data_IF_383133653369
#
_entry.id   IF_383133653369
#
_cell.length_a   1.000
_cell.length_b   1.000
_cell.length_c   1.000
_cell.angle_alpha   90.00
_cell.angle_beta   90.00
_cell.angle_gamma   90.00
#
_symmetry.space_group_name_H-M   'P 1'
#
loop_
_entity.id
_entity.type
_entity.pdbx_description
1 polymer ?
#
# COMPACT_ATOMS: atom_id res chain seq x y z
N UNK A 1 23.66 14.14 -7.48
CA UNK A 1 24.29 15.86 -6.99
C UNK A 1 25.82 14.78 -6.90
N UNK A 2 26.74 15.48 -6.92
CA UNK A 2 28.23 14.88 -6.74
C UNK A 2 28.57 16.49 -5.56
N UNK A 3 29.11 16.17 -4.43
CA UNK A 3 29.92 17.50 -3.60
C UNK A 3 30.98 17.61 -4.01
N UNK A 4 32.12 18.32 -3.82
CA UNK A 4 33.25 18.45 -3.27
C UNK A 4 33.96 19.70 -1.95
N UNK A 5 34.17 18.82 -1.06
CA UNK A 5 34.79 19.97 0.13
C UNK A 5 35.94 20.63 -0.24
N UNK A 6 36.25 22.03 -0.43
CA UNK A 6 37.52 22.08 -0.34
C UNK A 6 37.81 23.22 1.13
N UNK A 7 38.71 23.60 1.27
CA UNK A 7 39.19 24.41 2.81
C UNK A 7 38.46 25.33 2.96
N UNK A 8 37.94 26.27 2.12
CA UNK A 8 36.82 27.70 1.89
C UNK A 8 35.90 27.31 0.95
N UNK A 9 35.64 26.49 0.40
CA UNK A 9 34.75 26.42 -1.30
C UNK A 9 34.35 25.03 -1.18
N UNK A 10 32.49 24.72 -1.47
CA UNK A 10 32.14 23.97 -1.90
C UNK A 10 31.89 23.52 -3.18
N UNK A 11 32.29 22.54 -3.82
CA UNK A 11 31.93 22.57 -5.64
C UNK A 11 30.69 21.43 -5.47
N UNK A 12 29.41 22.14 -6.95
CA UNK A 12 28.24 21.09 -6.78
C UNK A 12 28.46 20.65 -8.10
N UNK A 13 28.01 19.52 -8.62
CA UNK A 13 27.80 19.49 -9.59
C UNK A 13 26.47 18.49 -9.51
N UNK A 14 25.62 19.13 -10.48
CA UNK A 14 24.26 18.71 -10.73
C UNK A 14 24.06 18.16 -12.51
N UNK A 15 22.63 17.44 -12.85
CA UNK A 15 22.76 16.74 -14.33
C UNK A 15 21.58 17.45 -14.28
N UNK A 16 20.55 17.92 -14.36
CA UNK A 16 19.41 19.11 -14.89
C UNK A 16 19.28 20.40 -13.87
N UNK A 17 18.38 20.74 -14.41
CA UNK A 17 18.04 22.31 -13.78
C UNK A 17 17.22 22.23 -12.95
N UNK A 18 16.95 22.69 -11.94
CA UNK A 18 16.27 22.54 -10.51
C UNK A 18 16.92 21.72 -9.66
N UNK A 19 16.66 22.31 -8.09
CA UNK A 19 16.95 21.63 -7.16
C UNK A 19 16.95 21.86 -5.39
N UNK A 20 16.87 21.59 -4.46
CA UNK A 20 16.09 21.67 -3.31
C UNK A 20 17.15 22.52 -2.46
N UNK A 21 18.02 23.65 -3.22
CA UNK A 21 18.87 24.43 -2.40
C UNK A 21 18.55 25.64 -2.21
N UNK A 22 17.17 26.03 -2.52
CA UNK A 22 16.91 27.45 -2.44
C UNK A 22 16.87 27.84 -0.92
N UNK A 23 16.21 27.30 -0.27
CA UNK A 23 16.04 27.87 1.34
C UNK A 23 17.99 27.82 1.55
N UNK A 24 18.59 27.39 1.19
CA UNK A 24 20.43 27.07 1.23
C UNK A 24 20.72 28.92 0.87
N UNK A 25 19.95 29.03 -0.03
CA UNK A 25 20.57 30.28 -0.95
C UNK A 25 19.78 31.58 -0.29
N UNK A 26 18.37 31.21 -0.13
CA UNK A 26 17.68 32.58 0.63
C UNK A 26 18.29 32.92 1.73
N UNK A 27 18.89 31.69 2.91
CA UNK A 27 19.38 32.03 4.28
C UNK A 27 21.03 32.63 4.18
N UNK A 28 21.32 32.07 2.72
CA UNK A 28 22.99 32.75 2.49
C UNK A 28 22.83 34.75 2.12
N UNK A 29 21.67 34.72 1.37
CA UNK A 29 21.51 35.93 0.58
C UNK A 29 20.89 37.25 1.82
N UNK A 30 19.90 36.63 2.76
CA UNK A 30 19.37 37.27 4.10
C UNK A 30 20.35 37.68 5.38
N UNK A 31 21.53 36.33 5.04
CA UNK A 31 22.04 36.66 6.12
C UNK A 31 21.20 36.21 7.43
N UNK A 32 20.34 34.96 7.37
CA UNK A 32 19.87 33.62 8.00
C UNK A 32 20.04 32.96 9.08
N UNK A 33 20.02 32.78 10.13
CA UNK A 33 20.85 31.73 11.29
C UNK A 33 22.60 32.05 11.13
N UNK A 34 23.11 30.97 11.25
CA UNK A 34 24.67 30.85 11.40
C UNK A 34 25.78 30.11 9.81
N UNK A 35 24.74 30.57 8.80
CA UNK A 35 25.83 29.89 7.54
C UNK A 35 26.63 30.99 7.16
N UNK A 36 26.05 32.37 7.33
CA UNK A 36 27.40 33.52 6.98
C UNK A 36 28.51 33.54 7.86
N UNK A 37 28.37 32.94 9.55
CA UNK A 37 29.32 33.11 10.31
C UNK A 37 30.08 32.13 10.73
N UNK A 38 30.07 30.93 9.64
CA UNK A 38 30.79 29.51 9.76
C UNK A 38 31.48 29.53 8.25
N UNK A 39 32.59 27.79 8.13
CA UNK A 39 33.12 27.93 7.45
C UNK A 39 32.27 27.18 5.59
N UNK A 40 33.08 26.69 5.12
CA UNK A 40 32.60 25.82 4.09
C UNK A 40 32.15 24.37 4.08
N UNK A 41 32.84 23.97 5.60
CA UNK A 41 32.28 22.57 6.05
C UNK A 41 30.68 22.93 6.68
N UNK A 42 30.24 24.20 7.34
CA UNK A 42 28.80 24.18 7.47
C UNK A 42 27.95 24.23 6.03
N UNK A 43 29.07 24.89 5.27
CA UNK A 43 27.61 25.14 3.70
C UNK A 43 27.80 23.47 3.62
N UNK A 44 28.63 22.60 3.69
CA UNK A 44 28.57 21.19 3.22
C UNK A 44 27.22 20.84 3.84
N UNK A 45 27.21 20.11 5.31
CA UNK A 45 26.62 20.40 5.75
C UNK A 45 24.61 20.59 5.13
N UNK A 46 24.93 22.32 5.56
CA UNK A 46 23.51 22.92 5.39
C UNK A 46 23.24 22.55 4.12
N UNK A 47 23.90 22.07 3.12
CA UNK A 47 23.28 20.88 1.53
C UNK A 47 23.11 19.74 1.55
N UNK A 48 23.35 19.10 2.82
CA UNK A 48 23.38 17.89 2.98
C UNK A 48 22.05 17.53 3.23
N UNK A 49 22.15 18.66 4.47
CA UNK A 49 20.46 18.73 5.46
C UNK A 49 19.18 19.21 4.23
N UNK A 50 19.61 19.80 3.37
CA UNK A 50 18.20 20.48 2.36
C UNK A 50 18.16 19.18 1.38
N UNK A 51 18.97 18.33 0.82
CA UNK A 51 18.36 17.01 0.46
C UNK A 51 18.43 16.16 1.73
N UNK A 52 18.10 15.83 2.72
CA UNK A 52 17.48 14.96 3.83
C UNK A 52 16.39 15.71 4.01
N UNK A 53 15.69 16.80 4.33
CA UNK A 53 14.75 17.51 4.64
C UNK A 53 13.43 16.64 3.56
N UNK A 54 14.47 17.27 2.20
CA UNK A 54 13.16 16.67 1.05
C UNK A 54 12.95 15.28 1.04
N UNK A 55 13.78 14.31 1.61
CA UNK A 55 13.43 13.09 1.45
C UNK A 55 12.13 12.69 2.40
N UNK A 56 12.28 13.78 3.69
CA UNK A 56 10.63 13.46 4.36
C UNK A 56 9.66 14.26 3.75
N UNK A 57 9.72 15.02 2.84
CA UNK A 57 8.84 15.54 2.16
C UNK A 57 8.14 14.12 1.27
N UNK A 58 9.26 13.54 0.32
CA UNK A 58 9.02 12.61 -0.64
C UNK A 58 8.42 11.22 -0.06
N UNK A 59 8.95 10.99 1.55
CA UNK A 59 8.40 9.82 2.04
C UNK A 59 6.88 9.67 3.11
N UNK A 60 6.38 11.21 3.10
CA UNK A 60 5.21 11.48 3.59
C UNK A 60 4.11 11.46 2.26
N UNK A 61 4.39 11.88 1.36
CA UNK A 61 3.52 11.63 -0.21
C UNK A 61 3.35 9.86 -0.58
N UNK A 62 4.49 9.13 -0.05
CA UNK A 62 4.38 7.87 -0.52
C UNK A 62 3.30 7.36 1.43
N UNK A 63 3.68 7.77 2.14
CA UNK A 63 2.42 7.86 3.03
C UNK A 63 1.43 8.23 2.70
N UNK A 64 1.42 9.55 2.50
CA UNK A 64 -0.66 9.56 1.76
C UNK A 64 -0.93 8.76 0.75
N UNK A 65 0.23 8.03 0.50
CA UNK A 65 -0.56 7.18 -1.41
C UNK A 65 -0.70 6.20 -0.66
N UNK A 66 0.45 5.26 0.45
CA UNK A 66 -0.62 3.88 1.06
C UNK A 66 -1.93 4.15 1.73
N UNK A 67 -2.62 5.68 2.48
CA UNK A 67 -3.65 5.61 3.20
C UNK A 67 -4.63 5.85 1.97
N UNK A 68 -4.45 6.45 0.93
CA UNK A 68 -5.20 6.45 -0.05
C UNK A 68 -5.82 5.11 -0.95
N UNK A 69 -4.47 4.32 -0.99
CA UNK A 69 -4.83 2.92 -1.73
C UNK A 69 -5.41 2.12 -0.70
N UNK A 70 -5.15 2.10 0.19
CA UNK A 70 -6.07 1.56 1.49
C UNK A 70 -7.59 1.88 1.97
N UNK A 71 -7.86 2.91 1.93
CA UNK A 71 -8.76 3.35 1.55
C UNK A 71 -9.79 2.84 0.42
N UNK A 72 -9.13 3.06 -0.74
CA UNK A 72 -9.73 2.44 -1.97
C UNK A 72 -10.05 0.57 -2.26
N UNK A 73 -9.49 0.26 -1.17
CA UNK A 73 -9.01 -1.58 -1.16
C UNK A 73 -10.66 -1.74 -0.60
N UNK A 74 -11.14 -0.73 0.87
CA UNK A 74 -12.30 -1.14 1.17
C UNK A 74 -13.20 -0.86 0.98
N UNK A 75 -13.81 0.65 -0.47
CA UNK A 75 -14.83 1.29 -0.93
C UNK A 75 -15.03 0.32 -2.50
N UNK A 76 -14.06 -0.03 -2.90
CA UNK A 76 -14.02 0.12 -4.25
C UNK A 76 -14.30 -1.60 -4.69
N UNK A 77 -14.95 -1.58 -5.97
CA UNK A 77 -15.20 -3.16 -6.89
C UNK A 77 -13.27 -3.39 -6.96
N UNK A 78 -12.99 -4.53 -7.18
CA UNK A 78 -11.48 -5.19 -7.22
C UNK A 78 -11.34 -4.70 -8.43
N UNK A 79 -10.39 -4.38 -8.93
CA UNK A 79 -9.92 -3.57 -10.59
C UNK A 79 -8.73 -3.70 -10.98
N UNK A 80 -8.20 -4.08 -11.63
CA UNK A 80 -6.52 -4.80 -12.31
C UNK A 80 -5.63 -3.43 -11.92
N UNK A 81 -6.63 -2.17 -11.71
CA UNK A 81 -5.75 -0.68 -11.91
C UNK A 81 -4.95 -0.69 -10.19
N UNK A 82 -6.14 -0.99 -9.51
CA UNK A 82 -5.66 -1.34 -7.65
C UNK A 82 -4.27 -1.96 -7.85
N UNK A 83 -4.21 -3.46 -8.69
CA UNK A 83 -2.98 -3.99 -8.30
C UNK A 83 -1.67 -3.34 -9.50
N UNK A 84 -1.74 -2.52 -10.10
CA UNK A 84 -0.81 -1.70 -10.68
C UNK A 84 -0.17 -0.91 -9.77
N UNK A 85 -1.55 0.02 -9.65
CA UNK A 85 -0.42 0.94 -8.34
C UNK A 85 0.15 0.69 -7.34
N UNK A 86 -0.10 -0.31 -6.49
CA UNK A 86 0.28 -1.14 -5.51
C UNK A 86 1.53 -1.43 -6.04
N UNK A 87 2.24 -2.27 -6.76
CA UNK A 87 3.13 -2.70 -7.59
C UNK A 87 4.18 -1.16 -7.83
N UNK A 88 3.61 -0.46 -8.61
CA UNK A 88 4.04 0.96 -8.78
C UNK A 88 4.72 1.90 -7.71
N UNK A 89 4.04 1.54 -6.21
CA UNK A 89 4.40 2.24 -4.92
C UNK A 89 5.64 1.35 -4.61
N UNK A 90 5.51 0.01 -4.92
CA UNK A 90 5.95 -1.25 -4.17
C UNK A 90 7.63 -0.78 -5.11
N UNK A 91 8.06 -0.84 -6.37
CA UNK A 91 9.10 -0.22 -7.30
C UNK A 91 9.60 1.09 -6.46
N UNK A 92 8.75 2.08 -6.26
CA UNK A 92 9.09 3.76 -5.83
C UNK A 92 9.43 3.37 -4.46
N UNK A 93 9.09 2.98 -3.86
CA UNK A 93 9.64 2.63 -2.62
C UNK A 93 11.15 1.71 -2.55
N UNK A 94 10.80 1.26 -3.47
CA UNK A 94 12.76 0.37 -3.32
C UNK A 94 13.35 1.27 -4.47
N UNK A 95 13.40 1.87 -5.13
CA UNK A 95 13.90 3.21 -5.42
C UNK A 95 14.70 4.38 -4.54
N UNK A 96 13.48 4.69 -3.56
CA UNK A 96 13.99 5.82 -2.40
C UNK A 96 15.44 4.93 -1.75
N UNK A 97 14.90 3.69 -1.26
CA UNK A 97 15.30 2.73 -0.39
C UNK A 97 17.09 3.14 -0.90
N UNK A 98 17.03 2.74 -2.11
CA UNK A 98 18.46 2.44 -2.58
C UNK A 98 19.33 3.84 -3.16
N UNK A 99 18.30 4.73 -2.76
CA UNK A 99 19.19 6.52 -2.84
C UNK A 99 19.56 6.60 -1.19
N UNK A 100 18.36 6.53 -0.36
CA UNK A 100 18.89 7.01 0.71
C UNK A 100 19.61 5.87 1.96
N UNK A 101 19.37 4.41 1.49
CA UNK A 101 20.42 3.72 2.49
C UNK A 101 22.09 3.76 2.03
N UNK A 102 22.75 4.31 0.97
CA UNK A 102 23.51 5.03 0.78
C UNK A 102 24.46 6.12 1.91
N UNK A 103 23.50 6.78 1.87
CA UNK A 103 23.51 8.02 2.30
C UNK A 103 23.84 7.83 3.93
N UNK A 104 23.76 7.21 5.40
CA UNK A 104 23.46 6.62 6.23
C UNK A 104 25.68 6.61 6.22
N UNK A 105 25.92 6.18 5.62
CA UNK A 105 27.71 5.68 5.48
C UNK A 105 28.06 7.04 4.90
N UNK A 106 27.56 7.36 4.16
CA UNK A 106 28.06 9.10 3.73
C UNK A 106 28.42 9.90 4.95
N UNK A 107 27.31 10.08 5.69
CA UNK A 107 27.65 10.86 6.21
C UNK A 107 28.03 10.35 8.13
N UNK A 108 27.80 9.03 8.09
CA UNK A 108 28.89 8.73 9.00
C UNK A 108 30.36 8.45 8.64
N UNK A 109 30.77 8.44 7.63
CA UNK A 109 32.32 8.96 7.17
C UNK A 109 32.38 10.16 7.29
N UNK A 110 31.37 11.10 7.04
CA UNK A 110 31.88 13.08 6.87
C UNK A 110 31.74 13.22 9.08
N UNK A 111 31.48 12.00 9.53
CA UNK A 111 31.40 12.43 11.21
C UNK A 111 33.02 12.01 11.60
N UNK A 112 33.40 10.96 11.01
CA UNK A 112 35.25 10.54 11.02
C UNK A 112 36.39 10.91 10.28
N UNK A 113 35.81 12.09 9.60
CA UNK A 113 36.98 12.13 8.74
C UNK A 113 37.70 13.41 9.37
N UNK A 114 39.21 12.52 9.64
CA UNK A 114 40.32 13.50 10.25
C UNK A 114 41.33 14.06 9.08
N UNK A 115 41.07 15.59 8.72
CA UNK A 115 42.01 15.63 7.73
C UNK A 115 41.48 17.38 7.65
N UNK A 116 40.71 18.06 9.08
CA UNK A 116 40.99 19.59 9.43
C UNK A 116 40.19 20.39 8.65
N UNK A 117 39.19 19.53 7.57
CA UNK A 117 38.24 20.73 6.98
C UNK A 117 36.95 20.64 7.40
N UNK A 118 36.80 19.52 8.49
CA UNK A 118 35.58 19.99 9.40
C UNK A 118 36.09 20.04 10.76
N UNK A 119 35.01 21.28 11.42
CA UNK A 119 35.26 21.72 12.64
C UNK A 119 34.65 21.28 13.66
N UNK A 120 35.09 20.83 14.42
CA UNK A 120 34.57 20.18 15.62
C UNK A 120 33.46 20.81 16.15
N UNK A 121 32.97 22.72 15.74
CA UNK A 121 31.96 22.94 16.21
C UNK A 121 30.47 22.73 14.97
N UNK A 122 30.86 21.83 14.09
CA UNK A 122 30.63 21.32 12.97
C UNK A 122 29.87 20.12 12.61
N UNK A 123 30.63 19.09 13.30
CA UNK A 123 30.43 17.85 13.73
C UNK A 123 29.10 17.50 14.82
N UNK A 124 28.79 18.43 15.64
CA UNK A 124 27.31 18.09 16.40
C UNK A 124 26.37 18.36 14.96
N UNK A 125 26.35 19.20 14.10
CA UNK A 125 25.23 19.45 13.00
C UNK A 125 25.23 18.04 12.21
N UNK A 126 26.27 17.27 11.92
CA UNK A 126 26.43 16.35 11.08
C UNK A 126 26.18 15.10 11.86
N UNK A 127 26.03 15.28 12.79
CA UNK A 127 25.44 13.85 13.89
C UNK A 127 24.01 13.71 13.79
N UNK A 128 23.58 14.88 14.16
CA UNK A 128 21.84 15.46 13.59
C UNK A 128 21.24 14.91 12.39
N UNK A 129 22.18 15.02 11.76
CA UNK A 129 22.38 15.17 10.32
C UNK A 129 22.24 13.36 9.99
N UNK A 130 22.84 12.77 10.44
CA UNK A 130 22.78 11.11 10.50
C UNK A 130 21.74 10.20 11.42
N UNK A 131 21.36 11.09 12.43
CA UNK A 131 20.40 10.96 13.01
C UNK A 131 18.59 10.99 12.12
N UNK A 132 18.94 12.33 11.42
CA UNK A 132 17.60 12.34 10.78
C UNK A 132 17.92 11.74 9.25
N UNK A 133 18.93 10.98 8.64
CA UNK A 133 18.97 9.90 7.98
C UNK A 133 18.69 8.92 9.01
N UNK A 134 18.85 8.24 9.55
CA UNK A 134 18.45 6.55 10.55
C UNK A 134 16.66 7.10 10.24
N UNK A 135 16.10 8.29 11.03
CA UNK A 135 14.90 8.27 10.93
C UNK A 135 13.81 7.89 9.36
N UNK A 136 14.88 8.80 8.51
CA UNK A 136 14.11 8.76 6.88
C UNK A 136 14.45 7.20 6.67
N UNK A 137 15.28 6.75 6.85
CA UNK A 137 15.51 5.28 6.13
C UNK A 137 14.86 4.05 6.88
N UNK A 138 14.05 4.22 8.53
CA UNK A 138 13.44 3.66 9.11
C UNK A 138 12.01 4.17 8.53
N UNK A 139 11.71 4.94 8.43
CA UNK A 139 10.22 5.55 7.72
C UNK A 139 10.02 4.88 6.42
N UNK A 140 11.11 4.72 5.51
CA UNK A 140 11.30 4.01 4.27
C UNK A 140 10.87 2.77 4.55
N UNK A 141 11.08 2.03 5.50
CA UNK A 141 10.97 0.00 5.92
C UNK A 141 9.34 0.22 6.51
N UNK A 142 9.24 1.09 7.12
CA UNK A 142 7.45 1.07 7.60
C UNK A 142 7.34 1.19 6.35
N UNK A 143 7.00 2.23 5.25
CA UNK A 143 5.91 2.31 4.63
C UNK A 143 6.33 0.99 3.49
N UNK A 144 7.69 0.99 3.03
CA UNK A 144 7.75 -0.37 2.42
C UNK A 144 6.88 -1.87 2.85
N UNK A 145 6.73 -2.05 4.32
CA UNK A 145 6.02 -3.34 4.79
C UNK A 145 4.66 -2.69 4.72
N UNK A 146 4.26 -1.81 5.10
CA UNK A 146 2.79 -1.24 4.84
C UNK A 146 2.46 -1.56 3.57
N UNK A 147 3.08 -0.72 2.25
CA UNK A 147 2.56 -1.46 0.67
C UNK A 147 2.72 -2.97 0.76
N UNK A 148 3.63 -3.55 1.36
CA UNK A 148 3.51 -5.46 1.47
C UNK A 148 1.68 -5.61 1.69
N UNK A 149 1.54 -5.09 3.24
CA UNK A 149 0.26 -5.24 3.30
C UNK A 149 -0.84 -5.18 2.72
N UNK A 150 -0.59 -3.97 1.98
CA UNK A 150 -2.03 -3.20 0.60
C UNK A 150 -2.04 -4.54 0.17
N UNK A 151 -1.16 -5.30 -0.36
CA UNK A 151 -1.10 -6.24 -1.44
C UNK A 151 -2.01 -7.65 -0.99
N UNK A 152 -1.53 -8.25 0.27
CA UNK A 152 -1.96 -9.02 1.53
C UNK A 152 -3.93 -8.96 1.63
N UNK A 153 -4.25 -7.56 1.67
CA UNK A 153 -5.44 -7.02 1.92
C UNK A 153 -5.98 -6.88 0.49
N UNK A 154 -5.25 -6.90 -0.36
CA UNK A 154 -6.45 -6.86 -1.32
C UNK A 154 -6.59 -8.86 -1.87
N UNK A 155 -5.62 -9.32 -1.83
CA UNK A 155 -5.58 -10.74 -2.06
C UNK A 155 -6.73 -11.68 -0.87
N UNK A 156 -6.93 -10.79 0.54
CA UNK A 156 -8.33 -11.22 1.30
C UNK A 156 -9.16 -10.88 0.25
N UNK A 157 -9.47 -9.55 0.35
CA UNK A 157 -10.68 -8.88 -0.32
C UNK A 157 -11.26 -9.79 -1.25
N UNK A 158 -10.60 -10.06 -2.38
CA UNK A 158 -10.99 -10.81 -3.39
C UNK A 158 -11.26 -12.11 -2.92
N UNK A 159 -10.39 -12.65 -2.20
CA UNK A 159 -11.05 -14.28 -1.36
C UNK A 159 -12.28 -14.17 -1.32
N UNK A 160 -12.43 -12.86 -0.01
CA UNK A 160 -13.87 -12.67 0.68
C UNK A 160 -15.08 -12.64 -0.25
N UNK A 161 -14.91 -11.79 -1.05
CA UNK A 161 -15.95 -11.81 -2.32
C UNK A 161 -16.31 -12.88 -3.04
N UNK A 162 -15.12 -13.56 -3.40
CA UNK A 162 -15.42 -14.94 -4.22
C UNK A 162 -15.82 -16.07 -3.41
N UNK A 163 -15.66 -16.05 -1.94
CA UNK A 163 -16.46 -16.69 -0.99
C UNK A 163 -17.71 -16.53 -1.22
N UNK A 164 -18.27 -15.31 -1.22
CA UNK A 164 -19.66 -14.72 -1.35
C UNK A 164 -20.43 -15.31 -2.61
N UNK A 165 -19.75 -14.91 -3.34
CA UNK A 165 -19.84 -15.09 -4.78
C UNK A 165 -20.44 -16.71 -4.61
N UNK A 166 -19.53 -17.31 -4.67
CA UNK A 166 -19.55 -18.96 -4.23
C UNK A 166 -20.80 -19.47 -3.69
N UNK A 167 -20.92 -18.55 -2.31
CA UNK A 167 -22.22 -19.31 -1.54
C UNK A 167 -23.06 -18.52 -2.34
N UNK A 168 -23.65 -17.99 -2.89
CA UNK A 168 -24.95 -17.26 -3.55
C UNK A 168 -24.94 -18.35 -3.93
N UNK A 169 -23.97 -19.05 -4.90
CA UNK A 169 -24.43 -19.63 -6.62
C UNK A 169 -24.26 -21.36 -5.91
N UNK A 170 -23.75 -21.31 -4.30
CA UNK A 170 -24.27 -22.49 -3.95
C UNK A 170 -25.69 -22.87 -3.09
N UNK A 171 -26.10 -21.87 -2.75
CA UNK A 171 -27.27 -21.67 -1.88
C UNK A 171 -28.59 -21.60 -3.79
N UNK A 172 -28.29 -20.66 -4.40
CA UNK A 172 -28.87 -21.18 -5.43
C UNK A 172 -29.25 -22.63 -6.27
N UNK A 173 -27.82 -23.43 -6.43
CA UNK A 173 -28.05 -24.24 -6.69
C UNK A 173 -28.59 -25.40 -6.02
N UNK A 174 -28.33 -25.38 -4.35
CA UNK A 174 -28.93 -26.38 -3.85
C UNK A 174 -30.51 -26.20 -3.62
N UNK A 175 -31.26 -25.26 -3.97
CA UNK A 175 -32.47 -25.04 -3.84
C UNK A 175 -33.39 -25.40 -4.94
N UNK A 176 -32.23 -25.03 -6.08
CA UNK A 176 -32.67 -25.72 -7.57
C UNK A 176 -32.47 -27.27 -7.95
N UNK A 177 -31.21 -27.67 -7.51
CA UNK A 177 -31.14 -29.23 -7.64
C UNK A 177 -32.22 -29.66 -7.40
N UNK A 178 -32.52 -30.22 -6.16
CA UNK A 178 -34.00 -30.99 -5.60
C UNK A 178 -35.07 -30.81 -6.46
N UNK A 179 -35.27 -29.06 -6.41
CA UNK A 179 -36.75 -28.71 -7.13
C UNK A 179 -36.83 -29.93 -9.03
N UNK A 180 -35.95 -29.41 -9.80
CA UNK A 180 -35.52 -29.46 -10.85
C UNK A 180 -35.76 -31.39 -11.10
N UNK A 181 -34.73 -31.77 -10.09
CA UNK A 181 -35.15 -33.11 -10.00
C UNK A 181 -36.49 -33.86 -9.82
N UNK A 182 -37.60 -33.03 -8.81
CA UNK A 182 -38.45 -33.48 -8.59
C UNK A 182 -39.61 -33.17 -9.70
N UNK A 183 -39.38 -32.11 -10.54
CA UNK A 183 -40.02 -32.00 -11.26
C UNK A 183 -40.02 -32.28 -12.87
N UNK A 184 -38.73 -32.84 -13.13
CA UNK A 184 -37.95 -34.00 -14.01
C UNK A 184 -38.32 -35.35 -13.82
N UNK A 185 -38.79 -36.02 -12.40
CA UNK A 185 -39.23 -37.19 -12.24
C UNK A 185 -41.07 -36.94 -12.85
N UNK A 186 -41.64 -36.41 -11.91
CA UNK A 186 -42.83 -35.68 -12.50
C UNK A 186 -43.30 -35.64 -13.67
N UNK A 187 -42.19 -35.21 -14.99
CA UNK A 187 -42.45 -34.57 -16.28
C UNK A 187 -41.83 -35.82 -17.06
N UNK A 188 -41.21 -37.04 -16.79
CA UNK A 188 -41.50 -38.13 -17.48
C UNK A 188 -42.61 -39.04 -17.85
N UNK A 189 -42.65 -39.47 -19.67
CA UNK A 189 -44.05 -40.46 -19.47
C UNK A 189 -43.91 -41.88 -19.03
N UNK A 190 -44.30 -41.87 -18.01
CA UNK A 190 -44.16 -43.32 -17.63
C UNK A 190 -45.73 -44.11 -17.59
N UNK A 191 -45.88 -45.45 -17.89
CA UNK A 191 -46.94 -45.69 -17.89
C UNK A 191 -47.67 -46.12 -16.11
N UNK A 192 -47.08 -46.36 -15.37
CA UNK A 192 -47.65 -46.94 -14.26
C UNK A 192 -47.08 -45.66 -13.01
N UNK A 193 -47.67 -44.53 -12.85
CA UNK A 193 -47.32 -43.85 -11.97
C UNK A 193 -48.78 -43.38 -11.28
N UNK A 194 -48.80 -44.05 -10.19
CA UNK A 194 -50.24 -44.29 -9.49
C UNK A 194 -50.22 -43.15 -8.76
N UNK A 195 -49.39 -42.08 -8.77
CA UNK A 195 -49.70 -40.52 -7.88
C UNK A 195 -50.60 -39.65 -9.08
N UNK A 196 -50.26 -39.72 -10.43
CA UNK A 196 -51.10 -39.04 -11.30
C UNK A 196 -52.57 -39.21 -11.97
N UNK A 197 -53.03 -40.12 -11.20
CA UNK A 197 -54.41 -40.37 -11.40
C UNK A 197 -55.15 -39.60 -10.50
N UNK A 198 -54.89 -39.21 -8.89
CA UNK A 198 -55.29 -38.38 -7.99
C UNK A 198 -55.41 -37.16 -8.80
N UNK A 199 -56.97 -36.17 -8.29
CA UNK A 199 -56.63 -34.89 -8.62
C UNK A 199 -56.11 -33.40 -7.93
N UNK A 200 -55.72 -34.33 -6.46
CA UNK A 200 -54.95 -33.85 -5.84
C UNK A 200 -53.25 -33.59 -5.51
N UNK A 201 -52.77 -34.93 -6.49
CA UNK A 201 -51.38 -34.86 -6.83
C UNK A 201 -50.63 -33.59 -7.21
N UNK A 202 -51.30 -32.60 -8.19
CA UNK A 202 -50.76 -31.89 -8.86
C UNK A 202 -50.18 -30.99 -7.19
N UNK A 203 -51.36 -30.49 -6.78
CA UNK A 203 -51.47 -29.11 -5.90
C UNK A 203 -50.36 -29.79 -4.72
N UNK A 204 -50.33 -30.85 -4.27
CA UNK A 204 -49.65 -32.05 -3.14
C UNK A 204 -48.32 -31.43 -3.61
N UNK A 205 -47.88 -31.52 -4.69
CA UNK A 205 -46.81 -31.73 -5.31
C UNK A 205 -46.01 -30.43 -5.02
N UNK A 206 -46.73 -29.42 -5.65
CA UNK A 206 -46.14 -27.78 -5.62
C UNK A 206 -45.92 -27.41 -4.19
N UNK A 207 -47.22 -28.17 -3.07
CA UNK A 207 -46.74 -27.40 -1.43
C UNK A 207 -45.67 -27.94 -0.93
N UNK A 208 -45.42 -29.39 -1.31
CA UNK A 208 -44.02 -30.11 -0.96
C UNK A 208 -42.81 -29.46 -1.46
N UNK A 209 -42.60 -28.92 -2.60
CA UNK A 209 -41.89 -28.29 -3.21
C UNK A 209 -41.79 -27.16 -2.52
N UNK A 210 -42.46 -25.71 -2.57
CA UNK A 210 -42.40 -24.80 -2.13
C UNK A 210 -41.90 -25.09 -0.17
N UNK A 211 -42.53 -26.15 0.60
CA UNK A 211 -41.99 -26.25 1.69
C UNK A 211 -40.36 -26.89 2.03
N UNK A 212 -40.45 -27.52 0.62
CA UNK A 212 -38.73 -27.90 0.62
C UNK A 212 -38.11 -26.58 0.31
N UNK A 213 -38.31 -25.90 -0.38
CA UNK A 213 -37.35 -24.05 -0.86
C UNK A 213 -37.53 -23.02 0.97
N UNK A 214 -38.40 -23.80 1.44
CA UNK A 214 -38.91 -22.32 2.72
C UNK A 214 -37.90 -23.19 3.21
N UNK A 215 -38.25 -24.53 3.71
CA UNK A 215 -37.01 -25.49 4.76
C UNK A 215 -35.74 -24.82 4.24
N UNK A 216 -34.77 -24.81 3.46
CA UNK A 216 -33.59 -24.79 2.90
C UNK A 216 -33.01 -23.03 3.21
N UNK A 217 -33.91 -22.25 3.05
CA UNK A 217 -33.94 -20.56 2.96
C UNK A 217 -33.92 -20.56 4.36
N UNK A 218 -34.98 -21.24 5.33
CA UNK A 218 -34.81 -21.13 6.66
C UNK A 218 -33.57 -21.96 7.29
N UNK A 219 -33.31 -22.92 6.74
CA UNK A 219 -31.55 -23.50 6.99
C UNK A 219 -30.42 -22.51 6.80
N UNK A 220 -30.28 -22.09 5.65
CA UNK A 220 -29.53 -21.16 5.40
C UNK A 220 -29.18 -19.99 5.98
N UNK A 221 -30.25 -18.83 6.46
CA UNK A 221 -30.28 -18.10 6.99
C UNK A 221 -30.27 -18.34 8.39
N UNK A 222 -30.60 -19.56 9.15
CA UNK A 222 -30.14 -19.90 10.51
C UNK A 222 -28.56 -20.32 10.59
N UNK A 223 -28.04 -20.70 9.98
CA UNK A 223 -26.77 -20.80 9.31
C UNK A 223 -25.69 -19.22 8.91
N UNK A 224 -26.40 -18.22 9.00
CA UNK A 224 -25.89 -16.99 8.71
C UNK A 224 -25.41 -16.81 7.11
N UNK A 225 -25.89 -17.86 6.45
CA UNK A 225 -25.20 -17.61 4.50
C UNK A 225 -26.44 -17.09 3.68
N UNK A 226 -27.23 -16.48 4.93
CA UNK A 226 -28.35 -15.12 3.71
C UNK A 226 -28.47 -14.63 4.76
#
# INVERSE_FOLDING_TARGET
>A
ISMVLGKDYVLTFQEAGGDVFDGVRERLAKGKGRIRSRGADYLVFALLDAIVDHYFIVIEEMGDKIENLEEQLFVSQPSDSITLEIQELKKTMLRIRRAVHPLREVVSRLEKVDGGLIQDATVNYIRDLYDHVIQVSENIEIYRDMSWGLMDMYMTTISHRMNEVMKVLTIMASIFIPLTFIAGIYGMNFEYMPELDEPYAYPLLLIVMALLVLGMIFYFKRKRWL
#
